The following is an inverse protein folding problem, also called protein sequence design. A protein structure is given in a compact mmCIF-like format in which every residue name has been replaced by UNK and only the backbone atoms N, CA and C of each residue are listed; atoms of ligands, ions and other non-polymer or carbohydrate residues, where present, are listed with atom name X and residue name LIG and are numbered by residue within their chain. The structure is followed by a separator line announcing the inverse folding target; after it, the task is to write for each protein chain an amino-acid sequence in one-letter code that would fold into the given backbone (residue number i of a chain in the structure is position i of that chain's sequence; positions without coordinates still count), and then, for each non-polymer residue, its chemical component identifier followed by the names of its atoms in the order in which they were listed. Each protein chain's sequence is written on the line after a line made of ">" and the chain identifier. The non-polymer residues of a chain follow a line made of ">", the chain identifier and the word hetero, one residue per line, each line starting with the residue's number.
data_IF_916846287194
#
_entry.id   IF_916846287194
#
_cell.length_a   1.000
_cell.length_b   1.000
_cell.length_c   1.000
_cell.angle_alpha   90.00
_cell.angle_beta   90.00
_cell.angle_gamma   90.00
#
_symmetry.space_group_name_H-M   'P 1'
#
loop_
_entity.id
_entity.type
_entity.pdbx_description
1 polymer ?
#
# COMPACT_ATOMS: atom_id res chain seq x y z
N UNK A 1 -28.57 -19.73 31.01
CA UNK A 1 -26.88 -19.56 30.34
C UNK A 1 -27.11 -18.59 29.27
N UNK A 2 -26.51 -17.66 29.97
CA UNK A 2 -26.65 -16.47 28.94
C UNK A 2 -25.27 -16.29 27.92
N UNK A 3 -25.63 -16.16 26.67
CA UNK A 3 -24.79 -16.05 25.88
C UNK A 3 -23.92 -14.65 25.99
N UNK A 4 -23.01 -14.59 27.18
CA UNK A 4 -22.28 -13.28 26.64
C UNK A 4 -21.36 -12.83 25.42
N UNK A 5 -22.46 -12.88 24.46
CA UNK A 5 -21.61 -11.93 22.97
C UNK A 5 -20.48 -11.06 23.39
N UNK A 6 -18.89 -11.42 23.20
CA UNK A 6 -18.42 -10.58 23.24
C UNK A 6 -18.32 -9.97 22.28
N UNK A 7 -18.60 -8.54 21.84
CA UNK A 7 -18.62 -7.36 21.55
C UNK A 7 -17.02 -7.39 20.78
N UNK A 8 -16.69 -8.15 20.03
CA UNK A 8 -15.68 -8.35 19.25
C UNK A 8 -15.31 -6.89 18.73
N UNK A 9 -14.92 -6.33 19.53
CA UNK A 9 -14.06 -4.36 19.08
C UNK A 9 -13.68 -5.23 17.77
N UNK A 10 -14.62 -3.65 16.44
CA UNK A 10 -14.50 -3.67 15.14
C UNK A 10 -12.84 -3.68 14.86
N UNK A 11 -12.50 -4.47 14.21
CA UNK A 11 -10.61 -4.49 13.69
C UNK A 11 -10.48 -2.86 13.32
N UNK A 12 -9.35 -2.09 13.31
CA UNK A 12 -8.83 -1.08 13.38
C UNK A 12 -8.22 -1.20 11.84
N UNK A 13 -8.48 -0.20 10.91
CA UNK A 13 -7.84 0.50 9.83
C UNK A 13 -7.05 1.55 9.79
N UNK A 14 -5.86 1.36 10.01
CA UNK A 14 -5.02 2.41 9.73
C UNK A 14 -4.12 2.68 7.71
N UNK A 15 -5.11 3.91 7.37
CA UNK A 15 -4.06 4.32 6.17
C UNK A 15 -3.17 5.06 6.43
N UNK A 16 -1.94 4.21 6.15
CA UNK A 16 -1.02 5.27 5.38
C UNK A 16 -0.61 5.90 4.15
N UNK A 17 -0.63 7.42 4.09
CA UNK A 17 -0.50 8.35 3.14
C UNK A 17 1.36 9.01 2.87
N UNK A 18 2.04 8.01 2.16
CA UNK A 18 3.26 8.56 1.81
C UNK A 18 3.33 9.57 0.88
N UNK A 19 3.21 11.21 1.01
CA UNK A 19 3.59 12.23 0.30
C UNK A 19 4.83 12.88 0.30
N UNK A 20 5.06 13.20 -1.15
CA UNK A 20 6.27 13.75 -1.49
C UNK A 20 5.89 14.98 -2.34
N UNK A 21 5.79 16.03 -2.36
CA UNK A 21 5.32 16.98 -3.28
C UNK A 21 3.82 17.08 -4.00
N UNK A 22 3.19 16.80 -3.29
CA UNK A 22 2.03 16.37 -3.97
C UNK A 22 0.69 17.44 -3.22
N UNK A 23 0.87 18.93 -3.48
CA UNK A 23 0.29 19.58 -3.37
C UNK A 23 -1.04 20.11 -4.39
N UNK A 24 -0.97 19.59 -5.10
CA UNK A 24 -1.94 19.58 -5.99
C UNK A 24 -3.37 18.58 -5.70
N UNK A 25 -2.74 17.41 -5.02
CA UNK A 25 -3.61 16.27 -4.60
C UNK A 25 -3.97 15.67 -3.19
N UNK A 26 -2.86 16.27 -2.53
CA UNK A 26 -3.13 15.22 -1.16
C UNK A 26 -4.45 15.74 -0.31
N UNK A 27 -4.61 17.25 -0.41
CA UNK A 27 -6.13 17.77 0.45
C UNK A 27 -7.26 17.45 -0.42
N UNK A 28 -7.32 16.60 -1.86
CA UNK A 28 -8.45 16.30 -2.26
C UNK A 28 -8.20 14.67 -1.87
N UNK A 29 -7.28 13.85 -1.70
CA UNK A 29 -7.21 12.55 -1.17
C UNK A 29 -7.60 12.74 0.18
N UNK A 30 -7.05 13.63 1.10
CA UNK A 30 -7.67 13.30 2.57
C UNK A 30 -9.19 13.67 2.51
N UNK A 31 -9.57 15.09 1.83
CA UNK A 31 -11.04 15.12 1.79
C UNK A 31 -11.99 14.09 1.52
N UNK A 32 -11.33 13.16 0.22
CA UNK A 32 -12.01 11.87 0.21
C UNK A 32 -12.24 11.04 0.82
N UNK A 33 -10.93 10.30 1.74
CA UNK A 33 -10.80 9.64 2.33
C UNK A 33 -12.14 9.81 3.23
N UNK A 34 -11.85 11.09 4.36
CA UNK A 34 -12.36 11.51 4.99
C UNK A 34 -14.13 11.21 4.74
N UNK A 35 -14.71 11.27 3.63
CA UNK A 35 -16.28 11.27 2.63
C UNK A 35 -16.87 9.64 3.20
N UNK A 36 -15.85 8.96 2.28
CA UNK A 36 -15.96 7.31 1.80
C UNK A 36 -15.62 6.42 3.09
N UNK A 37 -14.62 6.74 3.91
CA UNK A 37 -14.10 6.05 4.70
C UNK A 37 -15.23 6.34 6.09
N UNK A 38 -16.30 7.10 6.08
CA UNK A 38 -17.27 7.64 6.95
C UNK A 38 -17.49 6.23 8.04
N UNK A 39 -18.11 5.15 7.71
CA UNK A 39 -18.81 3.96 7.41
C UNK A 39 -17.94 2.70 8.65
N UNK A 40 -16.51 3.49 7.91
CA UNK A 40 -15.47 2.49 8.87
C UNK A 40 -15.10 3.31 10.15
N UNK A 41 -15.92 2.57 11.70
CA UNK A 41 -15.90 2.89 13.09
C UNK A 41 -14.32 3.58 13.47
N UNK A 42 -13.35 2.34 13.07
CA UNK A 42 -12.38 2.47 13.48
C UNK A 42 -11.22 2.60 12.67
N UNK A 43 -10.78 3.71 12.43
CA UNK A 43 -9.97 4.35 11.21
C UNK A 43 -9.09 5.83 11.60
N UNK A 44 -7.92 5.42 11.05
CA UNK A 44 -6.79 6.17 11.22
C UNK A 44 -6.27 6.45 9.81
N UNK A 45 -6.06 8.10 9.74
CA UNK A 45 -5.55 8.62 8.65
C UNK A 45 -4.65 8.77 8.90
N UNK A 46 -3.15 8.31 8.54
CA UNK A 46 -1.22 8.53 9.11
C UNK A 46 -0.80 9.00 7.94
N UNK A 47 -0.15 10.21 7.85
CA UNK A 47 -0.16 11.00 6.61
C UNK A 47 1.36 11.01 6.64
N UNK A 48 2.09 10.58 5.93
CA UNK A 48 3.67 10.86 5.95
C UNK A 48 4.05 11.56 5.08
N UNK A 49 4.53 12.86 5.64
CA UNK A 49 5.52 13.49 4.39
C UNK A 49 7.34 13.13 4.42
N UNK A 50 7.58 13.03 3.60
CA UNK A 50 8.92 12.44 3.22
C UNK A 50 9.77 13.75 2.50
N UNK A 51 9.88 14.96 3.53
CA UNK A 51 11.04 15.88 3.31
C UNK A 51 10.11 16.59 1.64
N UNK A 52 8.63 17.02 1.87
CA UNK A 52 8.42 17.59 1.04
C UNK A 52 9.07 19.10 0.65
N UNK A 53 9.25 19.74 -0.57
CA UNK A 53 9.95 21.16 -0.62
C UNK A 53 8.69 21.47 -1.22
N UNK A 54 8.02 21.88 -1.43
CA UNK A 54 6.59 22.67 -2.44
C UNK A 54 5.67 22.73 -1.37
N UNK A 55 4.69 23.38 -0.88
CA UNK A 55 3.56 23.92 -0.47
C UNK A 55 2.72 22.81 0.09
N UNK A 56 2.97 21.35 0.18
CA UNK A 56 2.23 20.31 0.56
C UNK A 56 2.82 20.71 1.98
N UNK A 57 3.53 20.88 3.01
CA UNK A 57 3.72 20.44 4.04
C UNK A 57 3.07 21.85 4.73
N UNK A 58 2.89 23.00 4.65
CA UNK A 58 1.57 24.07 4.60
C UNK A 58 0.42 23.29 4.35
N UNK A 59 0.17 22.71 3.53
CA UNK A 59 -1.11 22.83 3.54
C UNK A 59 -1.85 21.48 4.42
N UNK A 60 -1.13 20.64 4.74
CA UNK A 60 -1.16 19.64 5.66
C UNK A 60 -1.77 20.17 6.80
N UNK A 61 -0.66 21.32 7.78
CA UNK A 61 -0.52 22.15 8.16
C UNK A 61 -1.88 22.97 8.56
N UNK A 62 -2.79 23.78 7.58
CA UNK A 62 -3.60 24.20 7.63
C UNK A 62 -5.00 23.28 7.74
N UNK A 63 -4.45 22.05 7.49
CA UNK A 63 -6.09 20.80 7.48
C UNK A 63 -5.69 19.43 8.19
N UNK A 64 -5.17 19.87 9.38
CA UNK A 64 -5.06 19.22 10.54
C UNK A 64 -6.09 18.26 10.82
N UNK A 65 -7.26 18.90 10.75
CA UNK A 65 -9.00 18.10 10.78
C UNK A 65 -9.24 16.36 10.05
N UNK A 66 -8.16 16.86 8.87
CA UNK A 66 -8.33 15.48 7.83
C UNK A 66 -7.43 14.22 7.93
N UNK A 67 -6.89 14.23 8.89
CA UNK A 67 -5.79 13.21 9.20
C UNK A 67 -5.45 12.80 11.12
N UNK A 68 -5.51 11.75 11.16
CA UNK A 68 -5.23 11.38 13.07
C UNK A 68 -3.68 11.48 13.31
N UNK A 69 -2.73 11.74 12.56
CA UNK A 69 -1.21 11.85 12.56
C UNK A 69 -1.15 12.34 11.06
N UNK A 70 -0.07 13.17 11.26
CA UNK A 70 1.57 13.71 10.73
C UNK A 70 2.62 13.27 11.11
N UNK A 71 3.68 12.58 10.36
CA UNK A 71 4.84 12.12 10.52
C UNK A 71 5.75 13.16 9.28
N UNK A 72 6.80 13.45 9.84
CA UNK A 72 7.99 13.89 8.93
C UNK A 72 8.81 13.48 8.38
N UNK A 73 9.39 13.18 7.76
CA UNK A 73 11.00 12.73 7.17
C UNK A 73 11.86 14.29 6.72
N UNK A 74 13.06 14.46 7.49
CA UNK A 74 13.42 15.81 7.72
C UNK A 74 14.25 15.90 5.66
N UNK A 75 14.53 14.52 5.22
CA UNK A 75 14.94 14.73 3.93
C UNK A 75 14.05 13.61 2.83
N UNK A 76 14.07 13.54 1.85
CA UNK A 76 13.68 12.83 1.01
C UNK A 76 14.31 11.27 1.21
N UNK A 77 13.93 10.28 1.59
CA UNK A 77 14.37 8.80 1.05
C UNK A 77 13.72 8.04 0.63
N UNK A 78 12.52 8.04 0.12
CA UNK A 78 11.79 7.57 -1.18
C UNK A 78 10.08 6.94 -0.48
N UNK A 79 9.15 6.77 -0.93
CA UNK A 79 8.24 5.93 -0.47
C UNK A 79 8.20 4.86 0.20
N UNK A 80 9.26 4.20 0.00
CA UNK A 80 9.97 2.74 1.35
C UNK A 80 10.01 3.23 2.65
N UNK A 81 10.95 4.17 2.72
CA UNK A 81 10.90 4.73 3.79
C UNK A 81 9.56 5.58 4.64
N UNK A 82 9.20 6.36 3.32
CA UNK A 82 8.11 7.05 4.55
C UNK A 82 7.27 5.71 5.20
N UNK A 83 6.75 4.49 4.20
CA UNK A 83 5.71 4.00 4.66
C UNK A 83 6.30 2.99 5.68
N UNK A 84 7.86 3.09 5.77
CA UNK A 84 8.20 1.96 7.37
C UNK A 84 8.11 3.02 8.64
N UNK A 85 8.16 4.82 8.29
CA UNK A 85 7.88 5.28 9.51
C UNK A 85 6.59 5.33 9.41
N UNK A 86 6.03 5.05 8.52
CA UNK A 86 4.46 5.50 8.88
C UNK A 86 3.58 3.57 9.71
N UNK A 87 4.39 2.98 9.37
CA UNK A 87 4.41 1.53 10.00
C UNK A 87 4.87 1.28 11.56
N UNK A 88 5.78 2.15 12.28
CA UNK A 88 6.36 2.49 13.48
C UNK A 88 5.23 2.94 13.94
N UNK A 89 4.13 4.26 13.37
CA UNK A 89 3.15 4.15 14.26
C UNK A 89 2.26 3.76 14.51
N UNK A 90 1.68 2.85 14.23
CA UNK A 90 0.83 1.37 14.15
C UNK A 90 1.28 -0.13 15.02
N UNK A 91 0.76 0.33 15.58
CA UNK A 91 0.97 -1.19 16.93
C UNK A 91 -0.17 -2.58 16.53
N UNK A 92 -1.07 -1.91 16.09
CA UNK A 92 -2.20 -2.87 15.73
C UNK A 92 -3.21 -3.21 14.75
N UNK A 93 -4.33 -3.76 14.22
CA UNK A 93 -5.56 -3.77 13.45
C UNK A 93 -4.70 -4.40 12.06
N UNK A 94 -5.15 -3.31 10.87
CA UNK A 94 -4.69 -3.48 9.70
C UNK A 94 -3.99 -2.32 9.02
N UNK A 95 -3.55 -2.49 7.95
CA UNK A 95 -2.97 -1.42 7.16
C UNK A 95 -3.17 -1.10 6.10
N UNK A 96 -3.86 0.01 5.34
CA UNK A 96 -4.07 -0.02 4.12
C UNK A 96 -2.90 1.17 3.50
N UNK A 97 -2.10 1.00 2.61
CA UNK A 97 -1.55 1.53 1.76
C UNK A 97 -2.26 2.77 1.01
N UNK A 98 -2.00 4.13 0.35
CA UNK A 98 -3.10 4.64 -0.12
C UNK A 98 -1.94 5.75 -0.50
N UNK A 99 -1.87 6.11 -2.21
CA UNK A 99 -0.79 7.17 -2.80
C UNK A 99 -1.72 8.03 -2.66
N UNK A 100 -0.87 9.10 -2.59
CA UNK A 100 -1.56 10.74 -2.35
C UNK A 100 -2.01 11.06 -3.95
N UNK A 101 -1.57 10.53 -4.89
CA UNK A 101 -1.48 11.13 -6.42
C UNK A 101 -3.28 10.98 -6.97
N UNK A 102 -4.33 10.59 -6.08
CA UNK A 102 -5.60 9.61 -7.11
C UNK A 102 -5.94 8.74 -7.83
N UNK A 103 -4.30 8.12 -8.54
CA UNK A 103 -4.23 7.01 -9.45
C UNK A 103 -4.98 6.28 -9.09
N UNK A 104 -5.16 6.11 -7.50
CA UNK A 104 -6.12 5.09 -6.80
C UNK A 104 -7.70 5.29 -6.41
N UNK A 105 -8.41 5.15 -6.63
CA UNK A 105 -9.96 6.00 -6.05
C UNK A 105 -10.12 5.54 -4.75
N UNK A 106 -10.44 6.30 -4.07
CA UNK A 106 -10.40 5.87 -2.22
C UNK A 106 -11.80 5.46 -2.40
N UNK A 107 -12.98 5.56 -3.11
CA UNK A 107 -14.30 5.40 -2.94
C UNK A 107 -14.34 3.42 -2.98
N UNK A 108 -12.80 3.09 -3.40
CA UNK A 108 -13.05 1.28 -3.50
C UNK A 108 -13.03 1.33 -2.16
N UNK A 109 -12.38 1.43 -1.70
CA UNK A 109 -11.72 1.19 0.25
C UNK A 109 -12.92 0.33 0.91
N UNK A 110 -13.92 0.76 0.91
CA UNK A 110 -14.94 0.43 1.82
C UNK A 110 -15.81 -0.57 1.52
N UNK A 111 -15.41 -0.76 -0.06
CA UNK A 111 -15.76 -2.36 -0.58
C UNK A 111 -14.55 -3.31 0.06
N UNK A 112 -13.40 -2.91 -0.75
CA UNK A 112 -11.58 -3.51 -0.21
C UNK A 112 -11.99 -4.08 1.62
N UNK A 113 -12.20 -3.04 2.55
CA UNK A 113 -12.72 -3.54 3.62
C UNK A 113 -13.43 -4.41 3.77
N UNK A 114 -14.93 -4.31 3.49
CA UNK A 114 -15.62 -5.02 3.80
C UNK A 114 -15.39 -6.42 3.22
N UNK A 115 -14.55 -7.11 2.22
CA UNK A 115 -14.14 -8.28 1.42
C UNK A 115 -13.62 -8.82 2.83
N UNK A 116 -12.55 -7.98 2.75
CA UNK A 116 -10.87 -8.30 4.30
C UNK A 116 -11.94 -8.88 5.74
N UNK A 117 -12.60 -8.18 6.16
CA UNK A 117 -13.54 -8.05 7.42
C UNK A 117 -14.53 -9.81 7.44
N UNK A 118 -15.05 -9.82 6.22
CA UNK A 118 -16.14 -10.94 5.56
C UNK A 118 -15.59 -11.77 5.78
N UNK A 119 -14.28 -12.08 5.16
CA UNK A 119 -13.92 -13.03 5.03
C UNK A 119 -12.48 -13.27 6.11
N UNK A 120 -12.23 -12.54 6.72
CA UNK A 120 -10.93 -12.81 7.90
C UNK A 120 -9.61 -13.35 7.09
N UNK A 121 -9.61 -11.85 6.31
CA UNK A 121 -8.14 -11.79 5.06
C UNK A 121 -7.02 -11.83 5.68
N UNK A 122 -5.57 -12.11 5.73
CA UNK A 122 -4.85 -11.86 5.97
C UNK A 122 -4.40 -10.12 5.42
N UNK A 123 -3.66 -10.78 4.14
CA UNK A 123 -3.39 -10.16 3.32
C UNK A 123 -4.43 -10.25 1.80
N UNK A 124 -4.81 -8.90 1.59
CA UNK A 124 -5.84 -8.28 0.50
C UNK A 124 -4.56 -7.23 -0.60
N UNK A 125 -4.04 -8.38 -1.53
CA UNK A 125 -3.65 -6.94 -2.48
C UNK A 125 -4.33 -6.97 -3.60
N UNK A 126 -4.74 -5.71 -4.25
CA UNK A 126 -5.43 -5.09 -5.47
C UNK A 126 -5.16 -6.13 -6.96
N UNK A 127 -5.44 -5.84 -8.07
CA UNK A 127 -4.69 -6.04 -9.25
C UNK A 127 -5.37 -4.97 -10.23
N UNK A 128 -4.88 -4.09 -10.80
CA UNK A 128 -5.05 -3.54 -11.83
C UNK A 128 -4.99 -4.17 -13.12
N UNK A 129 -4.88 -5.74 -13.42
CA UNK A 129 -5.17 -6.59 -14.41
C UNK A 129 -5.88 -8.04 -14.41
N UNK A 130 -6.66 -8.15 -13.00
CA UNK A 130 -7.27 -9.05 -12.87
C UNK A 130 -9.27 -8.43 -12.92
N UNK A 131 -9.62 -7.45 -14.11
CA UNK A 131 -11.15 -7.56 -14.53
C UNK A 131 -12.06 -6.54 -13.78
N UNK A 132 -10.82 -5.24 -13.60
CA UNK A 132 -11.36 -4.00 -13.87
C UNK A 132 -12.58 -3.99 -14.92
N UNK A 133 -14.11 -3.11 -14.28
CA UNK A 133 -15.09 -2.93 -15.63
C UNK A 133 -14.48 -1.99 -16.37
N UNK A 134 -13.65 -1.50 -15.80
CA UNK A 134 -12.78 -0.36 -16.77
C UNK A 134 -11.49 -0.21 -16.83
N UNK A 135 -10.40 -0.85 -17.76
CA UNK A 135 -9.00 -0.49 -17.29
C UNK A 135 -8.81 -0.11 -18.39
N UNK A 136 -7.53 1.35 -18.39
CA UNK A 136 -6.95 1.98 -19.15
C UNK A 136 -6.14 1.12 -20.31
N UNK A 137 -5.58 1.13 -21.26
CA UNK A 137 -5.01 0.75 -22.18
C UNK A 137 -3.35 1.40 -21.67
N UNK A 138 -2.83 0.75 -21.47
CA UNK A 138 -1.09 0.27 -20.83
C UNK A 138 -0.55 0.22 -22.12
N UNK A 139 0.31 1.19 -22.00
CA UNK A 139 1.74 0.54 -23.17
C UNK A 139 2.19 -0.27 -23.16
N UNK A 140 2.33 -0.98 -24.06
CA UNK A 140 2.90 -2.56 -24.40
C UNK A 140 4.12 -3.09 -23.03
N UNK A 141 5.01 -2.45 -23.55
CA UNK A 141 6.14 -2.35 -23.08
C UNK A 141 6.55 -2.31 -21.51
N UNK A 142 5.40 -1.40 -20.97
CA UNK A 142 5.12 -1.83 -19.45
C UNK A 142 4.84 -2.33 -18.80
N UNK A 143 3.18 -2.98 -19.56
CA UNK A 143 2.32 -4.44 -18.56
C UNK A 143 2.99 -5.63 -19.26
N UNK A 144 4.31 -5.70 -20.15
CA UNK A 144 5.11 -6.87 -20.64
C UNK A 144 5.95 -6.61 -19.07
N UNK A 145 6.53 -5.51 -19.13
CA UNK A 145 7.68 -5.71 -17.68
C UNK A 145 6.87 -6.16 -16.29
N UNK A 146 5.85 -5.66 -15.88
CA UNK A 146 5.29 -5.54 -14.70
C UNK A 146 4.74 -7.43 -14.23
N UNK A 147 4.19 -7.91 -15.85
CA UNK A 147 3.58 -9.12 -15.80
C UNK A 147 5.13 -10.01 -15.70
N UNK A 148 5.98 -10.23 -16.26
CA UNK A 148 7.27 -10.42 -15.84
C UNK A 148 7.94 -10.49 -14.71
N UNK A 149 7.76 -9.58 -14.30
CA UNK A 149 8.40 -9.34 -12.57
C UNK A 149 7.42 -10.10 -11.78
N UNK A 150 6.03 -10.41 -11.69
CA UNK A 150 5.18 -10.44 -11.45
C UNK A 150 4.99 -12.07 -11.73
N UNK A 151 5.41 -12.84 -12.90
CA UNK A 151 5.52 -14.25 -12.83
C UNK A 151 6.92 -14.73 -12.26
N UNK A 152 8.15 -13.68 -12.18
CA UNK A 152 9.14 -14.20 -11.51
C UNK A 152 9.15 -14.15 -9.74
N UNK A 153 8.54 -13.34 -9.39
CA UNK A 153 7.62 -13.53 -7.93
C UNK A 153 7.17 -14.07 -7.56
N UNK A 154 6.53 -14.67 -8.33
CA UNK A 154 4.91 -15.91 -8.47
C UNK A 154 6.00 -17.24 -8.30
N UNK A 155 6.83 -17.29 -9.15
CA UNK A 155 7.70 -18.52 -8.90
C UNK A 155 9.05 -18.60 -7.73
N UNK A 156 9.15 -17.54 -7.18
CA UNK A 156 10.07 -17.76 -6.41
C UNK A 156 9.10 -17.63 -5.11
N UNK A 157 7.87 -17.61 -4.86
CA UNK A 157 7.26 -17.26 -3.69
C UNK A 157 5.90 -18.03 -3.34
N UNK A 158 6.36 -18.87 -4.68
CA UNK A 158 4.82 -19.98 -4.96
C UNK A 158 3.45 -19.05 -4.68
N UNK A 159 3.49 -18.32 -5.38
CA UNK A 159 1.99 -17.31 -5.48
C UNK A 159 1.18 -17.44 -7.12
N UNK A 160 0.10 -16.60 -7.10
CA UNK A 160 -0.82 -16.72 -8.02
C UNK A 160 -0.78 -15.27 -8.71
N UNK A 161 -0.48 -14.24 -7.84
CA UNK A 161 -1.05 -12.70 -8.36
C UNK A 161 -0.74 -12.22 -9.68
N UNK A 162 -1.51 -11.48 -10.13
CA UNK A 162 -1.57 -10.82 -11.65
C UNK A 162 -1.06 -9.86 -11.60
N UNK A 163 -0.91 -9.05 -10.28
CA UNK A 163 -0.34 -7.53 -10.55
C UNK A 163 0.62 -7.13 -8.91
N UNK A 164 1.78 -7.76 -8.81
CA UNK A 164 2.46 -7.18 -7.44
C UNK A 164 2.85 -5.76 -7.39
N UNK A 165 2.23 -4.92 -7.90
CA UNK A 165 2.78 -3.58 -8.44
C UNK A 165 1.30 -2.62 -8.36
N UNK A 166 0.61 -3.29 -7.83
CA UNK A 166 -0.96 -2.85 -7.53
C UNK A 166 -0.22 -2.14 -6.00
N UNK A 167 -0.99 -0.69 -5.81
CA UNK A 167 -0.47 0.38 -4.98
C UNK A 167 -1.17 0.34 -3.93
N UNK A 168 -2.77 -0.58 -3.72
CA UNK A 168 -3.73 -0.50 -2.77
C UNK A 168 -3.30 -2.63 -2.11
N UNK A 169 -2.68 -2.18 -0.74
CA UNK A 169 -2.29 -3.72 -0.17
C UNK A 169 -3.17 -3.24 1.16
N UNK A 170 -3.86 -4.09 1.95
CA UNK A 170 -4.47 -4.16 3.00
C UNK A 170 -4.25 -5.69 3.90
N UNK A 171 -3.06 -5.33 4.78
CA UNK A 171 -2.93 -6.47 5.43
C UNK A 171 -2.87 -6.28 7.31
N UNK A 172 -2.70 -7.33 7.74
CA UNK A 172 -2.43 -7.05 9.70
C UNK A 172 -1.42 -6.72 9.74
N UNK A 173 -1.09 -5.56 10.58
CA UNK A 173 -0.26 -5.17 11.00
C UNK A 173 1.14 -5.94 11.67
N UNK A 174 0.61 -7.00 12.43
CA UNK A 174 1.65 -8.21 13.27
C UNK A 174 2.27 -9.05 11.59
N UNK A 175 2.08 -8.85 10.77
CA UNK A 175 2.65 -9.42 9.74
C UNK A 175 4.01 -9.16 9.71
N UNK A 176 3.91 -7.68 9.26
CA UNK A 176 5.57 -7.12 9.64
C UNK A 176 5.58 -6.18 10.39
N UNK A 177 7.59 -6.59 10.26
CA UNK A 177 8.64 -6.33 11.08
C UNK A 177 9.30 -5.07 10.65
N UNK A 178 9.05 -4.20 10.99
CA UNK A 178 9.46 -2.99 10.03
C UNK A 178 11.47 -2.78 10.36
N UNK A 179 11.54 -3.07 11.35
CA UNK A 179 13.02 -4.17 11.71
C UNK A 179 13.55 -4.78 10.49
N UNK A 180 13.06 -5.67 10.02
CA UNK A 180 13.59 -6.96 8.89
C UNK A 180 13.64 -6.23 7.09
N UNK A 181 12.67 -4.96 7.46
CA UNK A 181 12.57 -4.28 6.08
C UNK A 181 13.86 -3.02 5.66
N UNK A 182 14.37 -3.59 4.50
CA UNK A 182 15.77 -3.07 3.80
C UNK A 182 15.45 -2.04 2.46
N UNK A 183 14.71 -2.23 2.03
CA UNK A 183 14.26 -1.54 0.97
C UNK A 183 13.18 -0.23 0.77
N UNK A 184 14.27 0.63 0.48
CA UNK A 184 13.58 2.34 0.64
C UNK A 184 13.37 2.64 -0.29
N UNK A 185 13.32 1.88 -1.47
CA UNK A 185 12.88 2.53 -3.65
C UNK A 185 11.94 1.50 -3.94
N UNK A 186 11.84 1.48 -4.71
CA UNK A 186 10.90 0.17 -6.12
C UNK A 186 11.17 -1.12 -5.75
N UNK A 187 11.92 -1.42 -4.62
CA UNK A 187 12.01 -3.12 -4.36
C UNK A 187 11.26 -3.16 -2.79
N UNK A 188 10.67 -2.21 -2.58
CA UNK A 188 10.28 -2.11 -0.77
C UNK A 188 8.69 -2.85 -1.14
N UNK A 189 7.92 -2.66 -2.08
CA UNK A 189 6.62 -3.47 -1.99
C UNK A 189 6.99 -5.03 -2.27
N UNK A 190 7.87 -5.23 -3.20
CA UNK A 190 8.00 -6.82 -3.23
C UNK A 190 8.42 -7.00 -1.96
N UNK A 191 9.57 -6.44 -1.14
CA UNK A 191 9.83 -6.88 0.34
C UNK A 191 8.67 -6.81 1.33
N UNK A 192 7.81 -6.61 1.23
CA UNK A 192 6.50 -6.57 2.14
C UNK A 192 5.93 -7.29 1.90
N UNK A 193 5.54 -7.67 0.42
CA UNK A 193 5.13 -8.85 -0.12
C UNK A 193 5.18 -10.05 -0.12
N UNK A 194 6.63 -10.30 -0.08
CA UNK A 194 7.60 -11.85 0.45
C UNK A 194 7.45 -12.05 2.00
N UNK A 195 7.52 -11.13 2.70
CA UNK A 195 7.47 -11.09 4.14
C UNK A 195 5.64 -11.13 4.20
N UNK A 196 4.69 -10.98 3.78
CA UNK A 196 3.60 -11.18 4.16
C UNK A 196 2.86 -12.20 3.63
N UNK A 197 3.44 -12.66 1.95
CA UNK A 197 3.14 -14.30 2.42
C UNK A 197 3.37 -15.45 2.79
N UNK A 198 4.76 -15.60 3.29
CA UNK A 198 5.67 -15.91 4.61
C UNK A 198 4.51 -16.35 5.68
N UNK A 199 4.40 -15.31 6.22
CA UNK A 199 3.65 -15.14 7.79
C UNK A 199 2.34 -14.95 7.38
N UNK A 200 1.72 -15.46 6.22
CA UNK A 200 -0.17 -15.15 6.28
C UNK A 200 -0.33 -16.42 6.05
N UNK A 201 -1.42 -16.70 6.10
CA UNK A 201 -2.56 -18.03 5.77
C UNK A 201 -3.46 -17.65 4.70
N UNK A 202 -4.25 -16.76 5.15
CA UNK A 202 -5.42 -16.06 4.39
C UNK A 202 -4.76 -15.06 2.96
N UNK A 203 -4.44 -15.56 1.62
CA UNK A 203 -4.04 -14.40 1.08
C UNK A 203 -4.89 -14.42 -0.19
N UNK A 204 -5.47 -12.78 -0.64
CA UNK A 204 -6.63 -12.76 -1.43
C UNK A 204 -5.91 -11.71 -2.54
N UNK A 205 -5.85 -12.10 -3.68
CA UNK A 205 -5.91 -10.54 -4.84
C UNK A 205 -7.55 -10.39 -5.20
N UNK A 206 -7.87 -8.86 -5.08
CA UNK A 206 -9.10 -8.61 -5.88
C UNK A 206 -8.74 -7.35 -7.00
N UNK A 207 -9.84 -7.35 -8.08
CA UNK A 207 -10.03 -6.31 -8.95
C UNK A 207 -9.89 -4.64 -8.19
N UNK A 208 -9.31 -3.92 -8.84
CA UNK A 208 -9.53 -2.46 -8.55
C UNK A 208 -9.39 -1.36 -10.08
N UNK A 209 -10.16 -0.51 -9.65
CA UNK A 209 -9.88 0.61 -11.09
C UNK A 209 -8.91 0.90 -10.74
N UNK A 210 -8.07 1.58 -11.80
CA UNK A 210 -6.88 2.48 -11.85
C UNK A 210 -6.95 3.45 -12.83
N UNK A 211 -6.54 4.70 -12.61
CA UNK A 211 -6.29 5.90 -13.54
C UNK A 211 -5.21 6.30 -13.51
N UNK A 212 -3.96 5.67 -14.22
CA UNK A 212 -2.50 6.14 -13.91
C UNK A 212 -2.36 7.03 -15.20
N UNK A 213 -1.79 7.96 -14.28
CA UNK A 213 -1.00 9.38 -14.98
C UNK A 213 -0.27 8.75 -16.94
N UNK A 214 -0.52 10.11 -17.53
CA UNK A 214 0.25 9.91 -18.48
C UNK A 214 1.90 10.47 -18.24
N UNK A 215 2.60 10.48 -19.32
CA UNK A 215 4.09 10.80 -19.34
C UNK A 215 4.21 12.44 -18.98
N UNK A 216 3.29 13.32 -19.45
CA UNK A 216 2.94 14.34 -19.63
C UNK A 216 2.54 15.12 -17.77
N UNK A 217 1.60 14.04 -17.47
CA UNK A 217 1.07 14.22 -16.34
C UNK A 217 2.43 13.59 -15.18
N UNK A 218 3.64 13.50 -15.64
CA UNK A 218 4.69 13.26 -14.58
C UNK A 218 4.84 11.62 -14.44
N UNK A 219 4.42 10.92 -14.96
CA UNK A 219 5.19 9.57 -14.94
C UNK A 219 6.35 9.16 -14.86
N UNK A 220 6.85 8.36 -13.57
CA UNK A 220 8.49 8.40 -14.09
C UNK A 220 9.07 6.85 -14.11
N UNK A 221 8.34 6.38 -14.21
CA UNK A 221 8.91 4.77 -14.11
C UNK A 221 9.64 4.35 -15.55
N UNK A 222 10.95 4.01 -15.12
CA UNK A 222 11.93 3.52 -15.78
C UNK A 222 12.40 2.08 -16.10
N UNK A 223 12.80 1.36 -17.51
CA UNK A 223 12.84 0.14 -17.26
C UNK A 223 13.95 -0.06 -15.96
N UNK A 224 15.06 0.72 -15.80
CA UNK A 224 16.01 0.84 -15.15
C UNK A 224 16.02 0.45 -13.39
N UNK A 225 14.26 0.86 -13.16
CA UNK A 225 13.30 0.53 -12.25
C UNK A 225 13.48 -0.70 -11.54
N UNK A 226 13.78 -1.94 -12.48
CA UNK A 226 13.15 -3.14 -12.54
C UNK A 226 14.19 -3.79 -11.73
N UNK A 227 15.94 -3.26 -12.39
CA UNK A 227 17.02 -4.56 -11.71
C UNK A 227 17.12 -4.42 -10.15
N UNK A 228 16.70 -3.45 -9.03
CA UNK A 228 16.17 -3.05 -7.72
C UNK A 228 15.16 -4.17 -7.13
N UNK A 229 14.03 -4.10 -7.63
CA UNK A 229 12.54 -5.04 -7.84
C UNK A 229 12.99 -6.61 -7.43
N UNK A 230 14.24 -6.81 -8.66
CA UNK A 230 14.29 -8.46 -8.73
C UNK A 230 15.52 -8.84 -7.70
N UNK A 231 16.41 -7.77 -7.49
CA UNK A 231 17.04 -8.10 -6.08
C UNK A 231 16.49 -8.20 -4.92
N UNK A 232 15.39 -7.16 -4.76
CA UNK A 232 14.38 -7.10 -3.36
C UNK A 232 13.90 -8.43 -3.65
N UNK A 233 13.43 -9.28 -4.54
CA UNK A 233 12.10 -10.14 -4.36
C UNK A 233 13.55 -11.49 -3.97
N UNK A 234 14.67 -11.69 -4.62
CA UNK A 234 15.77 -12.81 -4.72
C UNK A 234 16.07 -12.19 -3.09
N UNK A 235 16.64 -11.34 -2.58
CA UNK A 235 17.34 -11.56 -1.48
C UNK A 235 16.42 -11.50 -0.36
N UNK A 236 15.29 -11.22 0.02
CA UNK A 236 14.19 -11.13 0.81
C UNK A 236 14.06 -12.62 0.36
N UNK A 237 13.64 -13.17 -0.40
CA UNK A 237 13.53 -14.78 0.03
C UNK A 237 14.48 -15.36 0.21
N UNK A 238 15.52 -15.38 0.02
CA UNK A 238 16.88 -16.08 0.85
C UNK A 238 17.24 -15.51 1.91
N UNK A 239 16.80 -14.68 2.51
CA UNK A 239 16.97 -14.01 4.31
C UNK A 239 16.06 -14.85 4.85
N UNK A 240 14.61 -15.20 3.95
CA UNK A 240 13.51 -15.49 4.76
C UNK A 240 14.25 -16.84 4.89
N UNK A 241 15.06 -18.11 3.91
CA UNK A 241 14.84 -19.45 3.80
C UNK A 241 15.83 -19.03 4.73
N UNK A 242 17.05 -18.17 5.25
CA UNK A 242 18.40 -18.80 5.57
C UNK A 242 18.29 -18.41 7.26
N UNK A 243 18.32 -17.20 7.57
CA UNK A 243 17.70 -16.01 8.65
C UNK A 243 16.64 -16.50 9.96
N UNK A 244 15.76 -17.28 9.64
CA UNK A 244 14.80 -17.24 10.22
C UNK A 244 14.27 -15.44 10.44
N UNK A 245 13.83 -15.02 9.68
CA UNK A 245 13.19 -13.49 10.03
C UNK A 245 11.94 -13.71 10.43
#
# INVERSE_FOLDING_TARGET
>A
MGYISTMSLKPELNILIPVFNEERTIIQVLTKLNKVCKPIVNKNIIVIDDGSSDVTPKLLEKNKKLYSKLVTSPVNKGKGSAIILGLNEVSSGYVLIQDADLEYDPNEIPRLWEIVISNDIDVLLTSRLSGSPLTRVHYFWHKLGNKSITLMFNIINNTTFTDIYSGYIIFRRKLVHTKSLKFYGWGQQAEILTYLKNRSKKVYEAPISYKGRTYEEGKKINIYAMAPVVFAIIWTRLRILFFKD
#
